data_IF_728568511683
#
_entry.id   IF_728568511683
#
_cell.length_a   1.000
_cell.length_b   1.000
_cell.length_c   1.000
_cell.angle_alpha   90.00
_cell.angle_beta   90.00
_cell.angle_gamma   90.00
#
_symmetry.space_group_name_H-M   'P 1'
#
loop_
_entity.id
_entity.type
_entity.pdbx_description
1 polymer ?
#
# COMPACT_ATOMS: atom_id res chain seq x y z
N UNK A 1 -4.51 -54.48 -27.89
CA UNK A 1 -4.40 -54.06 -26.73
C UNK A 1 -3.28 -53.22 -26.00
N UNK A 2 -2.20 -52.91 -26.44
CA UNK A 2 -1.03 -51.59 -26.21
C UNK A 2 -1.66 -50.35 -26.63
N UNK A 3 -2.37 -49.51 -27.69
CA UNK A 3 -3.23 -48.33 -27.62
C UNK A 3 -4.07 -48.29 -26.67
N UNK A 4 -4.45 -48.55 -26.32
CA UNK A 4 -5.99 -48.27 -25.67
C UNK A 4 -5.67 -47.48 -24.08
N UNK A 5 -4.31 -48.12 -23.47
CA UNK A 5 -3.55 -47.64 -22.13
C UNK A 5 -3.29 -45.97 -22.34
N UNK A 6 -2.51 -46.25 -23.56
CA UNK A 6 -1.87 -44.36 -23.60
C UNK A 6 -2.82 -43.43 -23.41
N UNK A 7 -4.47 -43.65 -24.10
CA UNK A 7 -5.16 -42.96 -24.47
C UNK A 7 -6.12 -42.53 -22.90
N UNK A 8 -5.79 -43.61 -21.94
CA UNK A 8 -6.63 -43.40 -20.65
C UNK A 8 -5.29 -42.51 -19.97
N UNK A 9 -4.13 -42.43 -20.48
CA UNK A 9 -2.84 -41.66 -19.53
C UNK A 9 -2.94 -40.28 -19.74
N UNK A 10 -3.19 -39.56 -20.91
CA UNK A 10 -3.41 -38.50 -21.62
C UNK A 10 -4.94 -37.53 -20.35
N UNK A 11 -5.57 -38.47 -19.84
CA UNK A 11 -7.06 -37.42 -19.67
C UNK A 11 -6.64 -37.34 -17.77
N UNK A 12 -5.31 -37.82 -17.22
CA UNK A 12 -4.98 -37.32 -16.27
C UNK A 12 -4.28 -36.51 -15.93
N UNK A 13 -3.99 -35.77 -16.99
CA UNK A 13 -3.18 -34.57 -16.84
C UNK A 13 -4.18 -32.88 -16.85
N UNK A 14 -5.06 -33.37 -17.26
CA UNK A 14 -6.15 -32.18 -17.12
C UNK A 14 -6.02 -32.41 -15.56
N UNK A 15 -5.42 -31.57 -15.15
CA UNK A 15 -5.63 -30.53 -13.81
C UNK A 15 -6.81 -29.83 -14.12
N UNK A 16 -7.74 -29.79 -13.92
CA UNK A 16 -8.57 -28.80 -13.57
C UNK A 16 -8.77 -28.15 -12.18
N UNK A 17 -8.07 -26.65 -13.00
CA UNK A 17 -7.30 -26.12 -12.17
C UNK A 17 -8.47 -24.81 -11.48
N UNK A 18 -8.45 -25.62 -10.13
CA UNK A 18 -9.39 -25.07 -9.26
C UNK A 18 -9.64 -23.44 -8.79
N UNK A 19 -10.52 -22.54 -9.01
CA UNK A 19 -10.54 -21.21 -8.72
C UNK A 19 -9.75 -21.16 -6.92
N UNK A 20 -8.89 -20.40 -6.35
CA UNK A 20 -8.49 -20.38 -5.48
C UNK A 20 -8.63 -18.90 -4.77
N UNK A 21 -8.75 -18.59 -3.78
CA UNK A 21 -8.73 -17.38 -2.63
C UNK A 21 -7.51 -17.25 -2.13
N UNK A 22 -7.07 -16.09 -2.86
CA UNK A 22 -5.39 -15.52 -2.20
C UNK A 22 -5.62 -14.62 -1.17
N UNK A 23 -5.19 -14.75 0.13
CA UNK A 23 -5.95 -13.89 1.08
C UNK A 23 -4.59 -13.10 1.72
N UNK A 24 -5.35 -11.71 1.48
CA UNK A 24 -3.95 -10.98 2.09
C UNK A 24 -4.42 -10.82 3.32
N UNK A 25 -3.27 -10.37 4.40
CA UNK A 25 -4.05 -9.32 5.46
C UNK A 25 -3.34 -8.84 6.41
N UNK A 26 -3.81 -7.69 6.68
CA UNK A 26 -2.48 -6.91 7.64
C UNK A 26 -3.08 -6.12 8.96
N UNK A 27 -2.29 -5.85 10.32
CA UNK A 27 -2.80 -5.88 11.14
C UNK A 27 -3.68 -6.38 12.16
N UNK A 28 -4.52 -7.34 11.70
CA UNK A 28 -5.72 -8.12 12.35
C UNK A 28 -4.95 -8.73 13.33
N UNK A 29 -5.82 -8.43 14.80
CA UNK A 29 -5.54 -9.07 16.04
C UNK A 29 -5.77 -10.34 15.81
N UNK A 30 -5.37 -11.15 17.23
CA UNK A 30 -5.38 -12.66 17.20
C UNK A 30 -7.11 -13.16 17.10
N UNK A 31 -7.94 -12.66 17.38
CA UNK A 31 -9.23 -12.63 17.74
C UNK A 31 -9.93 -13.23 16.31
N UNK A 32 -9.88 -11.93 14.99
CA UNK A 32 -10.30 -11.85 14.29
C UNK A 32 -9.34 -12.56 12.93
N UNK A 33 -8.27 -12.85 13.28
CA UNK A 33 -7.01 -13.78 12.49
C UNK A 33 -7.94 -15.50 12.71
N UNK A 34 -8.48 -15.59 13.81
CA UNK A 34 -9.24 -16.64 14.17
C UNK A 34 -10.12 -17.34 13.69
N UNK A 35 -11.15 -16.13 13.54
CA UNK A 35 -12.59 -15.77 12.90
C UNK A 35 -12.84 -15.85 11.48
N UNK A 36 -11.64 -15.23 10.99
CA UNK A 36 -11.62 -15.18 9.71
C UNK A 36 -11.12 -16.65 9.20
N UNK A 37 -10.16 -17.68 9.72
CA UNK A 37 -9.49 -18.83 9.54
C UNK A 37 -11.19 -19.92 9.66
N UNK A 38 -11.24 -19.67 10.84
CA UNK A 38 -13.27 -20.38 10.82
C UNK A 38 -13.64 -19.97 9.62
N UNK A 39 -14.04 -19.00 9.37
CA UNK A 39 -14.77 -18.76 8.01
C UNK A 39 -14.87 -18.94 6.63
N UNK A 40 -13.36 -18.84 6.37
CA UNK A 40 -12.84 -19.23 5.05
C UNK A 40 -12.40 -20.33 5.20
N UNK A 41 -12.36 -21.35 5.85
CA UNK A 41 -12.58 -23.19 6.39
C UNK A 41 -13.90 -23.62 5.95
N UNK A 42 -15.00 -22.88 6.06
CA UNK A 42 -16.54 -23.19 5.84
C UNK A 42 -16.85 -22.57 4.27
N UNK A 43 -16.06 -21.71 3.56
CA UNK A 43 -17.06 -21.75 1.94
C UNK A 43 -16.20 -22.43 1.22
N UNK A 44 -16.69 -22.53 0.08
CA UNK A 44 -16.46 -23.82 -1.14
C UNK A 44 -15.11 -23.46 -1.85
N UNK A 45 -14.42 -22.85 -2.24
CA UNK A 45 -13.25 -22.49 -2.35
C UNK A 45 -11.56 -22.99 -1.95
N UNK A 46 -10.91 -23.61 -2.04
CA UNK A 46 -9.61 -23.41 -1.76
C UNK A 46 -9.07 -22.24 -1.43
N UNK A 47 -8.53 -21.86 -0.31
CA UNK A 47 -7.67 -20.50 0.61
C UNK A 47 -6.35 -20.80 0.51
N UNK A 48 -5.52 -19.27 -0.03
CA UNK A 48 -3.84 -19.76 0.37
C UNK A 48 -4.11 -18.17 0.97
N UNK A 49 -3.06 -18.01 2.15
CA UNK A 49 -2.33 -16.81 2.64
C UNK A 49 -1.08 -16.53 1.47
N UNK A 50 -1.43 -15.64 1.55
CA UNK A 50 0.04 -14.53 0.57
C UNK A 50 0.68 -13.64 1.83
N UNK A 51 1.96 -13.76 1.79
CA UNK A 51 2.70 -12.70 2.85
C UNK A 51 3.23 -11.76 1.87
N UNK A 52 2.24 -10.78 1.52
CA UNK A 52 2.83 -9.34 0.66
C UNK A 52 1.84 -8.11 1.22
N UNK A 53 2.25 -7.00 1.36
CA UNK A 53 1.73 -5.82 1.97
C UNK A 53 0.35 -5.68 1.39
N UNK A 54 -0.74 -5.12 1.78
CA UNK A 54 -1.70 -4.64 1.17
C UNK A 54 -1.35 -3.28 0.10
N UNK A 55 -1.50 -3.13 -0.96
CA UNK A 55 -1.61 -1.78 -1.54
C UNK A 55 -2.47 -0.35 -0.62
N UNK A 56 -1.90 0.34 -0.55
CA UNK A 56 -2.56 1.63 0.50
C UNK A 56 -3.73 2.07 0.14
N UNK A 57 -4.31 1.84 -1.32
CA UNK A 57 -5.28 2.10 -2.24
C UNK A 57 -6.38 1.48 -1.66
N UNK A 58 -5.98 0.14 -1.86
CA UNK A 58 -7.13 -0.77 -0.98
C UNK A 58 -8.12 0.03 0.15
N UNK A 59 -9.40 -0.24 0.50
CA UNK A 59 -10.17 0.10 1.17
C UNK A 59 -9.58 -1.42 2.40
N UNK A 60 -10.39 -1.02 3.57
CA UNK A 60 -9.82 -1.87 4.80
C UNK A 60 -10.48 -3.34 4.48
N UNK A 61 -11.44 -3.82 3.44
CA UNK A 61 -11.96 -4.85 2.89
C UNK A 61 -12.28 -4.85 1.78
N UNK A 62 -11.44 -5.19 0.88
CA UNK A 62 -11.50 -5.45 -0.88
C UNK A 62 -11.69 -6.71 -1.54
N UNK A 63 -12.12 -7.28 -2.24
CA UNK A 63 -12.38 -8.35 -3.34
C UNK A 63 -12.31 -8.15 -4.63
N UNK A 64 -11.19 -8.60 -4.96
CA UNK A 64 -11.06 -8.57 -6.16
C UNK A 64 -11.34 -10.05 -7.16
N UNK A 65 -11.87 -9.47 -8.13
CA UNK A 65 -12.65 -10.72 -8.78
C UNK A 65 -12.13 -10.51 -10.15
N UNK A 66 -11.86 -11.76 -10.53
CA UNK A 66 -11.56 -12.56 -12.22
C UNK A 66 -12.67 -12.33 -13.39
N UNK A 67 -12.37 -11.34 -14.25
CA UNK A 67 -13.15 -10.27 -15.70
C UNK A 67 -13.32 -11.42 -16.06
N UNK A 68 -12.52 -12.89 -16.63
CA UNK A 68 -12.74 -13.52 -17.66
C UNK A 68 -13.46 -15.01 -17.11
N UNK A 69 -13.97 -15.16 -15.54
CA UNK A 69 -14.85 -15.70 -14.67
C UNK A 69 -15.43 -15.40 -13.55
N UNK A 70 -16.59 -14.75 -13.48
CA UNK A 70 -16.99 -14.47 -12.41
C UNK A 70 -17.67 -15.65 -11.46
N UNK A 71 -17.48 -15.62 -10.22
CA UNK A 71 -17.61 -16.64 -9.52
C UNK A 71 -18.94 -16.00 -8.31
N UNK A 72 -20.33 -15.75 -8.70
CA UNK A 72 -21.20 -14.63 -7.95
C UNK A 72 -21.23 -15.33 -7.01
N UNK A 73 -21.59 -16.75 -6.60
CA UNK A 73 -22.02 -17.18 -5.62
C UNK A 73 -21.05 -17.46 -4.38
N UNK A 74 -19.45 -17.60 -4.59
CA UNK A 74 -18.39 -17.67 -3.80
C UNK A 74 -17.94 -15.76 -3.56
N UNK A 75 -18.37 -15.32 -4.08
CA UNK A 75 -17.89 -13.64 -4.35
C UNK A 75 -18.93 -13.37 -2.88
N UNK A 76 -19.93 -13.89 -3.12
CA UNK A 76 -21.09 -12.86 -2.53
C UNK A 76 -20.87 -14.07 -0.79
N UNK A 77 -20.59 -15.37 -0.66
CA UNK A 77 -19.96 -15.80 0.84
C UNK A 77 -18.75 -15.37 1.29
N UNK A 78 -17.77 -14.50 0.21
CA UNK A 78 -16.47 -14.10 0.75
C UNK A 78 -17.04 -12.89 1.05
N UNK A 79 -18.19 -11.47 0.49
CA UNK A 79 -18.57 -11.00 0.82
C UNK A 79 -19.40 -10.81 2.49
N UNK A 80 -20.29 -11.84 2.69
CA UNK A 80 -20.88 -12.17 3.82
C UNK A 80 -20.10 -12.48 4.92
N UNK A 81 -18.91 -12.59 5.26
CA UNK A 81 -17.44 -12.86 5.73
C UNK A 81 -16.77 -11.85 6.04
N UNK A 82 -16.32 -10.83 4.79
CA UNK A 82 -16.18 -9.23 5.55
C UNK A 82 -16.70 -9.03 6.63
N UNK A 83 -18.52 -8.40 6.12
CA UNK A 83 -19.44 -8.18 6.67
C UNK A 83 -19.57 -8.61 8.31
N UNK A 84 -19.57 -10.23 8.46
CA UNK A 84 -19.86 -10.48 10.12
C UNK A 84 -18.10 -10.58 10.40
N UNK A 85 -17.32 -10.14 10.05
CA UNK A 85 -15.86 -9.07 10.31
C UNK A 85 -15.90 -7.79 10.84
N UNK A 86 -17.45 -7.24 10.47
CA UNK A 86 -17.34 -5.68 10.77
C UNK A 86 -17.07 -4.80 9.68
N UNK A 87 -16.39 -5.56 8.52
CA UNK A 87 -16.03 -4.52 7.59
C UNK A 87 -17.12 -4.09 6.82
N UNK A 88 -17.00 -3.25 5.65
CA UNK A 88 -17.49 -3.15 4.29
C UNK A 88 -16.75 -3.26 3.17
N UNK A 89 -17.46 -4.67 2.36
CA UNK A 89 -16.69 -4.86 1.18
C UNK A 89 -16.63 -4.20 0.07
N UNK A 90 -15.51 -4.06 -0.60
CA UNK A 90 -15.51 -3.18 -1.68
C UNK A 90 -15.05 -4.65 -2.58
N UNK A 91 -16.34 -4.39 -4.05
CA UNK A 91 -16.00 -5.47 -5.02
C UNK A 91 -15.13 -4.30 -6.08
N UNK A 92 -13.91 -5.40 -6.89
CA UNK A 92 -13.28 -4.50 -7.21
C UNK A 92 -13.13 -5.62 -8.60
N UNK A 93 -13.34 -5.37 -9.88
CA UNK A 93 -12.96 -6.15 -11.26
C UNK A 93 -11.99 -6.03 -11.88
N UNK A 94 -11.86 -4.66 -11.82
CA UNK A 94 -10.48 -4.42 -12.68
C UNK A 94 -8.99 -4.56 -12.03
N UNK A 95 -8.00 -4.34 -12.94
CA UNK A 95 -6.39 -3.77 -12.49
C UNK A 95 -6.49 -3.06 -11.49
N UNK A 96 -6.27 -3.20 -10.06
CA UNK A 96 -5.64 -2.03 -9.10
C UNK A 96 -4.36 -2.72 -8.83
N UNK A 97 -3.51 -1.58 -8.65
CA UNK A 97 -2.42 -1.89 -7.50
C UNK A 97 -1.12 -3.12 -9.18
N UNK A 98 -1.97 -3.21 -9.71
CA UNK A 98 -1.20 -4.31 -10.52
C UNK A 98 -1.46 -5.50 -10.43
N UNK A 99 -2.62 -5.81 -9.58
CA UNK A 99 -3.18 -6.79 -9.18
C UNK A 99 -4.42 -7.64 -10.17
N UNK A 100 -3.57 -8.96 -10.79
CA UNK A 100 -4.54 -9.33 -12.18
C UNK A 100 -5.03 -11.06 -11.20
N UNK A 101 -6.57 -11.10 -11.26
CA UNK A 101 -6.83 -12.60 -11.28
C UNK A 101 -7.41 -12.59 -12.29
N UNK A 102 -7.03 -14.01 -12.91
CA UNK A 102 -7.79 -15.20 -14.01
C UNK A 102 -8.33 -16.60 -13.32
N UNK A 103 -9.09 -17.01 -14.15
CA UNK A 103 -9.65 -18.28 -14.00
C UNK A 103 -10.66 -18.67 -12.87
N UNK A 104 -11.14 -17.83 -12.57
CA UNK A 104 -12.10 -17.34 -11.49
C UNK A 104 -11.44 -17.07 -9.73
N UNK A 105 -10.00 -17.28 -10.21
CA UNK A 105 -9.13 -16.64 -8.72
C UNK A 105 -9.51 -15.73 -8.42
N UNK A 106 -9.74 -15.80 -6.49
CA UNK A 106 -9.94 -14.31 -6.14
C UNK A 106 -9.05 -13.42 -5.17
N UNK A 107 -8.90 -12.06 -4.94
CA UNK A 107 -7.75 -11.76 -4.16
C UNK A 107 -8.94 -11.34 -2.97
N UNK A 108 -8.67 -12.08 -1.99
CA UNK A 108 -9.50 -11.04 -0.77
C UNK A 108 -8.51 -10.32 -0.14
N UNK A 109 -8.63 -9.17 0.75
CA UNK A 109 -7.40 -8.04 0.92
C UNK A 109 -8.80 -7.73 2.38
N UNK A 110 -8.12 -8.21 3.64
CA UNK A 110 -8.45 -7.56 4.93
C UNK A 110 -7.48 -6.50 5.67
N UNK A 111 -7.80 -5.34 5.92
CA UNK A 111 -6.41 -4.87 6.57
C UNK A 111 -7.40 -4.23 7.71
N UNK A 112 -7.16 -3.87 8.93
CA UNK A 112 -7.40 -2.83 9.57
C UNK A 112 -6.95 -1.46 9.46
N UNK A 113 -7.95 -1.04 9.52
CA UNK A 113 -7.10 0.82 9.49
C UNK A 113 -5.92 0.71 10.19
N UNK A 114 -4.79 1.07 10.28
CA UNK A 114 -3.77 1.20 10.71
C UNK A 114 -4.09 2.77 11.34
N UNK A 115 -3.43 2.41 12.54
CA UNK A 115 -3.39 3.25 13.52
C UNK A 115 -2.97 4.56 13.21
N UNK A 116 -2.42 4.45 11.37
CA UNK A 116 -2.02 5.62 10.98
C UNK A 116 -3.22 5.74 9.97
N UNK A 117 -3.69 6.91 10.88
CA UNK A 117 -4.58 7.41 9.75
C UNK A 117 -4.85 7.62 8.61
N UNK A 118 -5.44 7.57 7.68
CA UNK A 118 -5.82 8.30 5.90
C UNK A 118 -4.75 9.31 6.09
N UNK A 119 -3.60 8.96 5.52
CA UNK A 119 -2.29 9.76 5.39
C UNK A 119 -2.78 11.47 5.18
N UNK A 120 -2.18 12.35 6.32
CA UNK A 120 -2.18 13.72 5.87
C UNK A 120 -0.83 14.09 6.00
N UNK A 121 -0.35 14.73 5.21
CA UNK A 121 0.60 15.63 5.00
C UNK A 121 0.84 16.50 5.87
N UNK A 122 1.76 16.57 6.60
CA UNK A 122 2.07 17.30 7.66
C UNK A 122 2.39 19.05 6.69
N UNK A 123 1.48 19.98 7.42
CA UNK A 123 1.64 21.17 6.67
C UNK A 123 2.92 21.85 6.60
N UNK A 124 3.53 21.90 7.40
CA UNK A 124 4.85 22.11 7.60
C UNK A 124 5.98 21.19 8.28
N UNK A 125 7.01 21.09 7.24
CA UNK A 125 7.82 20.99 7.55
C UNK A 125 9.61 21.02 7.30
N UNK A 126 10.51 20.78 7.90
CA UNK A 126 11.57 21.26 7.34
C UNK A 126 12.81 20.41 6.95
N UNK A 127 13.94 20.93 5.71
CA UNK A 127 14.51 20.28 5.10
C UNK A 127 15.50 19.55 6.46
N UNK A 128 16.31 18.26 5.86
CA UNK A 128 17.55 17.52 6.67
C UNK A 128 17.90 16.59 6.59
N UNK A 129 19.23 16.43 6.48
CA UNK A 129 20.47 15.21 6.39
C UNK A 129 20.67 15.81 4.55
N UNK A 130 20.98 17.28 4.21
CA UNK A 130 21.21 17.30 2.57
C UNK A 130 22.29 17.11 2.57
N UNK A 131 22.99 17.04 1.53
CA UNK A 131 23.92 17.19 1.08
C UNK A 131 24.98 18.34 1.03
N UNK A 132 24.23 19.92 1.02
CA UNK A 132 24.73 20.59 1.32
C UNK A 132 24.12 21.76 2.65
N UNK A 133 25.40 21.96 3.71
CA UNK A 133 24.74 22.04 4.77
C UNK A 133 23.31 23.68 4.18
N UNK A 134 24.19 24.16 3.82
CA UNK A 134 23.20 25.17 2.75
C UNK A 134 21.61 25.37 2.85
N UNK A 135 21.26 23.77 2.45
CA UNK A 135 19.77 23.76 2.23
C UNK A 135 19.03 22.59 3.51
N UNK A 136 19.90 22.22 4.58
CA UNK A 136 19.51 22.07 5.76
C UNK A 136 18.65 23.45 6.18
N UNK A 137 17.24 23.17 7.06
CA UNK A 137 16.69 23.87 7.68
C UNK A 137 15.37 25.03 6.67
N UNK A 138 15.61 24.31 5.57
CA UNK A 138 14.73 25.15 4.49
C UNK A 138 13.48 24.78 5.08
N UNK A 139 12.48 25.37 5.14
CA UNK A 139 11.08 25.34 5.34
C UNK A 139 10.02 25.13 3.86
N UNK A 140 9.58 24.09 4.26
CA UNK A 140 8.39 23.18 3.35
C UNK A 140 7.19 23.69 3.72
N UNK A 141 6.18 24.01 3.06
CA UNK A 141 4.86 23.90 3.53
C UNK A 141 3.96 23.18 2.25
N UNK A 142 3.04 22.43 2.97
CA UNK A 142 2.17 21.57 1.92
C UNK A 142 1.00 21.97 1.94
N UNK A 143 0.21 21.96 0.77
CA UNK A 143 -1.08 22.05 0.34
C UNK A 143 -1.63 20.65 0.01
N UNK A 144 -2.83 20.68 -0.42
CA UNK A 144 -3.43 19.53 -1.25
C UNK A 144 -3.16 18.98 -2.42
N UNK A 145 -2.34 20.02 -2.92
CA UNK A 145 -1.55 19.66 -4.27
C UNK A 145 0.11 20.63 -4.60
N UNK A 146 0.11 20.82 -3.52
CA UNK A 146 1.52 21.96 -3.63
C UNK A 146 1.93 21.73 -2.58
N UNK A 147 3.82 21.61 -2.95
CA UNK A 147 4.81 21.86 -1.91
C UNK A 147 5.44 23.15 -2.08
N UNK A 148 5.47 23.76 -0.93
CA UNK A 148 6.36 25.08 -1.50
C UNK A 148 7.52 25.25 -0.84
N UNK A 149 8.85 25.23 -1.29
CA UNK A 149 10.32 25.27 -0.23
C UNK A 149 10.40 27.14 -0.37
N UNK A 150 10.77 27.50 0.98
CA UNK A 150 11.47 28.90 0.91
C UNK A 150 12.90 28.46 1.05
N UNK A 151 13.27 28.82 0.26
CA UNK A 151 14.73 28.79 -0.47
C UNK A 151 15.21 29.97 0.90
N UNK A 152 16.60 29.50 1.35
CA UNK A 152 17.24 30.80 2.07
C UNK A 152 17.54 32.25 1.68
N UNK A 153 17.24 32.15 0.02
CA UNK A 153 17.22 33.74 -0.43
C UNK A 153 15.88 34.44 -0.30
N UNK A 154 14.60 33.79 0.40
CA UNK A 154 13.53 34.34 0.40
C UNK A 154 12.62 33.52 -0.82
N UNK A 155 14.07 33.09 -2.02
CA UNK A 155 12.88 32.76 -3.25
C UNK A 155 12.04 31.40 -2.69
N UNK A 156 10.19 31.54 -2.93
CA UNK A 156 9.58 30.11 -2.71
C UNK A 156 9.82 29.60 -4.13
N UNK A 157 9.75 28.01 -4.20
CA UNK A 157 9.46 27.26 -5.27
C UNK A 157 8.43 26.82 -4.91
N UNK A 158 7.58 26.17 -5.88
CA UNK A 158 6.17 25.91 -5.55
C UNK A 158 5.99 24.37 -6.51
N UNK A 159 5.89 23.40 -5.94
CA UNK A 159 5.74 22.03 -6.90
C UNK A 159 4.93 21.24 -6.67
N UNK A 160 4.31 20.42 -7.72
CA UNK A 160 3.40 19.44 -7.32
C UNK A 160 3.95 18.00 -6.50
N UNK A 161 2.92 17.96 -5.91
CA UNK A 161 3.12 16.55 -4.91
C UNK A 161 1.54 15.84 -4.91
N UNK A 162 2.09 14.61 -4.68
CA UNK A 162 0.96 13.27 -4.82
C UNK A 162 1.95 12.45 -3.44
N UNK A 163 0.38 12.01 -3.31
CA UNK A 163 1.12 10.76 -2.46
C UNK A 163 0.72 9.24 -2.97
N UNK A 164 1.58 8.36 -3.38
CA UNK A 164 1.51 7.31 -4.67
C UNK A 164 2.12 5.92 -3.66
N UNK A 165 1.57 4.98 -3.80
CA UNK A 165 2.12 3.47 -3.27
C UNK A 165 3.07 3.88 -1.67
N UNK A 166 2.60 4.84 -0.99
CA UNK A 166 2.97 4.31 0.26
C UNK A 166 4.51 5.80 0.38
N UNK A 167 4.50 6.50 -0.81
CA UNK A 167 5.94 7.22 -0.76
C UNK A 167 5.20 8.68 -1.38
N UNK A 168 5.87 9.83 -0.62
CA UNK A 168 5.48 11.16 -0.82
C UNK A 168 6.12 10.81 -2.15
N UNK A 169 5.64 11.85 -3.56
CA UNK A 169 6.05 12.25 -4.95
C UNK A 169 6.38 13.83 -4.92
N UNK A 170 7.27 14.15 -5.15
CA UNK A 170 7.24 15.62 -5.36
C UNK A 170 7.72 15.97 -7.16
N UNK A 171 7.40 16.79 -7.89
CA UNK A 171 7.28 16.67 -9.27
C UNK A 171 8.20 17.91 -9.62
N UNK A 172 9.60 18.10 -10.25
CA UNK A 172 9.76 19.16 -11.04
C UNK A 172 10.45 18.66 -12.53
N UNK A 173 10.46 19.17 -12.98
CA UNK A 173 10.21 19.36 -14.28
C UNK A 173 9.77 18.45 -15.23
N UNK A 174 10.73 17.71 -15.44
CA UNK A 174 10.80 16.33 -16.19
C UNK A 174 10.79 15.08 -15.60
N UNK A 175 11.05 15.05 -14.56
CA UNK A 175 11.31 13.87 -12.59
C UNK A 175 10.95 14.15 -12.09
N UNK A 176 10.45 13.04 -11.04
CA UNK A 176 10.20 13.51 -9.83
C UNK A 176 11.25 13.09 -8.21
N UNK A 177 11.26 13.37 -7.32
CA UNK A 177 12.27 13.16 -6.23
C UNK A 177 10.51 12.37 -5.34
N UNK A 178 10.89 10.92 -4.84
CA UNK A 178 10.04 10.24 -4.10
C UNK A 178 11.22 9.64 -2.55
N UNK A 179 10.41 9.86 -1.87
CA UNK A 179 10.26 9.65 -0.27
C UNK A 179 9.82 8.77 0.26
N UNK A 180 10.07 7.89 1.15
CA UNK A 180 10.05 7.02 1.75
C UNK A 180 9.49 7.35 3.44
N UNK A 181 8.06 7.29 3.95
CA UNK A 181 7.93 8.04 5.19
C UNK A 181 8.34 6.92 6.45
N UNK A 182 9.10 7.39 7.60
CA UNK A 182 9.12 6.85 8.85
C UNK A 182 8.91 7.62 9.95
N UNK A 183 8.55 7.32 11.12
CA UNK A 183 7.95 7.70 12.09
C UNK A 183 9.49 7.61 13.43
N UNK A 184 10.68 8.23 13.52
CA UNK A 184 11.88 7.81 14.08
C UNK A 184 11.40 8.44 15.48
N UNK A 185 12.10 8.53 16.42
CA UNK A 185 12.19 9.34 17.64
C UNK A 185 13.84 10.18 17.21
N UNK A 186 13.79 11.48 17.66
CA UNK A 186 14.87 12.51 17.06
C UNK A 186 15.12 12.52 18.36
N UNK A 187 16.76 12.64 18.86
CA UNK A 187 17.17 13.09 20.02
C UNK A 187 17.03 15.16 19.87
N UNK A 188 16.49 15.56 21.02
CA UNK A 188 16.16 17.22 21.09
C UNK A 188 17.15 17.50 22.36
N UNK A 189 16.90 18.97 22.33
CA UNK A 189 17.46 19.71 23.57
C UNK A 189 16.44 19.19 24.91
N UNK A 190 15.16 18.73 24.50
CA UNK A 190 14.01 18.29 25.46
C UNK A 190 14.08 16.69 25.49
N UNK A 191 14.64 16.21 25.21
CA UNK A 191 14.80 14.23 24.92
C UNK A 191 14.42 13.69 23.76
N UNK A 192 13.86 12.47 23.42
CA UNK A 192 13.55 11.86 22.14
C UNK A 192 12.23 12.46 21.90
N UNK A 193 11.75 12.99 21.04
CA UNK A 193 11.05 13.15 20.73
C UNK A 193 10.20 12.85 19.28
N UNK A 194 8.82 12.21 19.02
CA UNK A 194 8.20 11.62 17.71
C UNK A 194 8.79 12.60 16.31
N UNK A 195 8.75 12.16 15.62
CA UNK A 195 8.98 13.11 14.14
C UNK A 195 7.95 11.91 12.84
N UNK A 196 7.54 13.13 12.13
CA UNK A 196 7.56 12.06 10.73
C UNK A 196 8.80 13.10 9.65
N UNK A 197 9.50 11.80 9.21
CA UNK A 197 10.32 11.56 8.43
C UNK A 197 10.63 11.01 6.92
N UNK A 198 10.58 11.82 6.08
CA UNK A 198 10.50 11.43 4.67
C UNK A 198 11.86 11.67 3.86
N UNK A 199 12.75 10.53 3.77
CA UNK A 199 13.37 10.33 3.47
C UNK A 199 13.81 10.01 1.74
N UNK A 200 14.63 10.89 1.10
CA UNK A 200 14.76 10.68 -0.46
C UNK A 200 15.09 9.60 -0.47
N UNK A 201 14.33 8.71 -1.77
CA UNK A 201 14.87 6.76 -2.36
C UNK A 201 15.73 6.97 -3.04
N UNK A 202 16.40 7.86 -3.66
CA UNK A 202 17.45 8.22 -5.05
C UNK A 202 17.82 9.92 -4.39
N UNK A 203 18.89 9.64 -4.99
CA UNK A 203 19.52 11.46 -4.92
C UNK A 203 19.06 11.34 -6.57
N UNK A 204 19.03 12.80 -7.10
CA UNK A 204 18.64 13.77 -8.60
C UNK A 204 20.00 14.46 -8.27
N UNK A 205 19.85 14.80 -9.65
CA UNK A 205 21.27 15.97 -10.09
C UNK A 205 20.66 17.37 -9.76
N UNK A 206 19.72 17.77 -9.87
CA UNK A 206 19.54 19.00 -9.51
C UNK A 206 18.21 19.37 -9.26
N UNK A 207 17.03 20.12 -8.75
CA UNK A 207 18.19 21.00 -8.02
C UNK A 207 18.17 19.80 -6.33
N UNK A 208 19.88 20.26 -5.99
CA UNK A 208 20.22 19.33 -4.93
C UNK A 208 19.39 19.37 -3.78
N UNK A 209 18.93 20.35 -3.20
CA UNK A 209 17.75 20.85 -2.13
C UNK A 209 16.38 19.81 -2.18
N UNK A 210 16.19 19.16 -3.19
CA UNK A 210 15.33 17.61 -3.22
C UNK A 210 16.45 16.52 -2.54
N UNK A 211 17.14 16.75 -2.58
CA UNK A 211 18.28 15.44 -2.02
C UNK A 211 18.21 15.46 -0.73
N UNK A 212 17.03 16.15 0.17
CA UNK A 212 17.39 16.53 1.43
C UNK A 212 15.94 15.86 1.91
N UNK A 213 15.89 14.95 3.31
CA UNK A 213 14.62 14.92 3.77
C UNK A 213 14.07 15.51 4.30
N UNK A 214 12.94 15.17 4.36
CA UNK A 214 11.31 16.09 5.44
C UNK A 214 11.32 15.76 6.63
N UNK A 215 11.52 16.41 7.54
CA UNK A 215 11.07 16.55 9.00
C UNK A 215 10.47 17.23 9.51
N UNK A 216 9.39 16.90 10.48
CA UNK A 216 8.48 18.06 11.74
C UNK A 216 8.87 16.67 12.17
N UNK A 217 9.48 17.28 13.90
CA UNK A 217 9.58 16.79 15.17
C UNK A 217 8.53 17.27 16.00
N UNK A 218 7.75 16.34 16.77
CA UNK A 218 6.15 17.16 17.68
C UNK A 218 7.17 17.03 19.07
N UNK A 219 6.56 18.40 19.35
CA UNK A 219 7.14 19.12 20.72
C UNK A 219 5.92 18.83 21.87
N UNK A 220 5.54 17.74 22.07
CA UNK A 220 4.76 17.23 23.16
C UNK A 220 5.08 17.77 24.21
#
# INVERSE_FOLDING_TARGET
MKKIYILCMLFLLASCQQPTVYVYTENLDAQKKSQLELALRNQSLPYEYVQLDIPREFSEATLMLSQDKILTHEAEQLGDIMLQLGYQPVIKYITEANHVYKNGNIGFYLKEPSEQGEFSMPSRVLTTGCDEDKFNDLVVTFTDTQAEFTLRSGTKVVLNWEYLYGYLVIYYKNYSQTYAHSQPFINTPFGEKPSDTYWFTARVNEPSWLNCSLQIVYMD
#
